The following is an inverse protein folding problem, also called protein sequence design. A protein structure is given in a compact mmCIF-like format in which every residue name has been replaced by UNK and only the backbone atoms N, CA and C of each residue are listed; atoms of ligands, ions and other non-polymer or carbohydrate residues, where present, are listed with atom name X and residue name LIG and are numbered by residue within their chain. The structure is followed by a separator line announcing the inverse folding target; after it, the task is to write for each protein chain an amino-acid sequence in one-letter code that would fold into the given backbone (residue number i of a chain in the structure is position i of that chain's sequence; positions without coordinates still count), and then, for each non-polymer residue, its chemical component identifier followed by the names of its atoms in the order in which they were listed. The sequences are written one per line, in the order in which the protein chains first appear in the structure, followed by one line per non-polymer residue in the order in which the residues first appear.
data_IF_488231732074
#
_entry.id   IF_488231732074
#
_cell.length_a   1.000
_cell.length_b   1.000
_cell.length_c   1.000
_cell.angle_alpha   90.00
_cell.angle_beta   90.00
_cell.angle_gamma   90.00
#
_symmetry.space_group_name_H-M   'P 1'
#
loop_
_entity.id
_entity.type
_entity.pdbx_description
1 polymer ?
#
# COMPACT_ATOMS: atom_id res chain seq x y z
N UNK A 1 -28.86 11.02 -75.09
CA UNK A 1 -27.67 11.44 -74.56
C UNK A 1 -27.88 11.00 -72.90
N UNK A 2 -27.51 10.47 -71.78
CA UNK A 2 -28.27 10.07 -70.64
C UNK A 2 -26.50 9.59 -69.82
N UNK A 3 -26.50 11.30 -68.45
CA UNK A 3 -25.11 10.86 -68.24
C UNK A 3 -25.45 9.62 -66.79
N UNK A 4 -24.76 8.86 -66.58
CA UNK A 4 -24.99 8.14 -65.11
C UNK A 4 -24.27 8.88 -63.79
N UNK A 5 -25.24 8.88 -63.33
CA UNK A 5 -24.72 9.63 -62.13
C UNK A 5 -24.45 8.88 -60.77
N UNK A 6 -23.24 8.84 -60.53
CA UNK A 6 -22.56 7.75 -59.36
C UNK A 6 -22.87 7.90 -58.21
N UNK A 7 -23.27 7.48 -57.33
CA UNK A 7 -23.82 7.52 -55.76
C UNK A 7 -22.83 6.99 -55.15
N UNK A 8 -22.12 7.49 -54.54
CA UNK A 8 -20.82 7.25 -53.89
C UNK A 8 -21.12 6.57 -52.42
N UNK A 9 -21.41 5.10 -52.18
CA UNK A 9 -21.92 5.14 -50.50
C UNK A 9 -20.68 5.06 -49.28
N UNK A 10 -20.69 5.93 -49.05
CA UNK A 10 -20.33 6.07 -47.63
C UNK A 10 -20.19 5.27 -46.22
N UNK A 11 -19.36 4.22 -46.19
CA UNK A 11 -19.93 3.39 -45.44
C UNK A 11 -18.87 3.93 -44.18
N UNK A 12 -19.60 4.54 -43.39
CA UNK A 12 -19.09 4.69 -41.79
C UNK A 12 -18.75 3.40 -41.06
N UNK A 13 -17.62 3.51 -40.66
CA UNK A 13 -17.38 2.53 -39.97
C UNK A 13 -17.34 3.12 -38.60
N UNK A 14 -18.02 2.57 -38.05
CA UNK A 14 -18.40 2.81 -35.77
C UNK A 14 -17.11 2.00 -35.34
N UNK A 15 -16.37 2.08 -35.19
CA UNK A 15 -15.32 1.26 -34.27
C UNK A 15 -15.76 1.45 -32.84
N UNK A 16 -16.66 0.36 -32.07
CA UNK A 16 -16.64 0.61 -30.93
C UNK A 16 -15.33 0.96 -29.97
N UNK A 17 -16.08 2.04 -29.13
CA UNK A 17 -15.10 2.27 -27.96
C UNK A 17 -15.09 1.37 -27.08
N UNK A 18 -14.09 0.28 -27.10
CA UNK A 18 -13.96 -0.15 -25.95
C UNK A 18 -13.29 0.33 -24.98
N UNK A 19 -14.00 0.72 -23.81
CA UNK A 19 -13.73 1.27 -22.71
C UNK A 19 -12.92 0.43 -21.32
N UNK A 20 -11.65 0.51 -21.85
CA UNK A 20 -11.16 -0.57 -21.24
C UNK A 20 -11.23 0.35 -19.19
N UNK A 21 -11.80 -0.46 -18.88
CA UNK A 21 -11.79 -0.15 -17.11
C UNK A 21 -10.64 -0.60 -16.99
N UNK A 22 -9.69 0.44 -16.43
CA UNK A 22 -8.83 0.68 -15.92
C UNK A 22 -9.38 0.30 -14.48
N UNK A 23 -8.76 -1.10 -13.39
CA UNK A 23 -8.70 -1.28 -12.58
C UNK A 23 -8.27 0.14 -11.47
N UNK A 24 -8.88 0.94 -11.05
CA UNK A 24 -8.01 2.31 -9.67
C UNK A 24 -7.92 1.34 -8.90
N UNK A 25 -6.74 1.04 -8.06
CA UNK A 25 -6.83 0.55 -6.94
C UNK A 25 -7.73 1.60 -5.85
N UNK A 26 -8.38 1.04 -5.23
CA UNK A 26 -9.56 1.73 -4.27
C UNK A 26 -8.58 2.34 -3.33
N UNK A 27 -8.04 3.59 -3.25
CA UNK A 27 -7.49 4.06 -2.34
C UNK A 27 -7.87 3.59 -0.78
N UNK A 28 -6.96 3.75 -0.13
CA UNK A 28 -6.98 3.23 1.12
C UNK A 28 -8.43 4.16 1.96
N UNK A 29 -8.78 3.62 2.80
CA UNK A 29 -9.84 4.25 3.26
C UNK A 29 -10.06 5.44 4.62
N UNK A 30 -9.66 6.37 4.06
CA UNK A 30 -10.20 7.57 5.34
C UNK A 30 -11.00 7.55 5.65
N UNK A 31 -11.45 7.56 7.09
CA UNK A 31 -12.58 8.26 7.72
C UNK A 31 -12.77 8.93 8.67
N UNK A 32 -13.40 9.95 8.33
CA UNK A 32 -13.15 11.47 9.19
C UNK A 32 -13.56 11.25 10.85
N UNK A 33 -13.09 11.66 11.94
CA UNK A 33 -13.39 11.45 13.41
C UNK A 33 -14.26 12.58 13.57
N UNK A 34 -15.14 12.05 14.21
CA UNK A 34 -15.62 13.45 15.08
C UNK A 34 -15.35 13.91 16.47
N UNK A 35 -15.44 14.46 17.47
CA UNK A 35 -14.86 14.43 18.82
C UNK A 35 -16.43 15.11 19.62
N UNK A 36 -16.06 13.76 20.71
CA UNK A 36 -16.30 13.91 22.36
C UNK A 36 -15.70 14.81 23.17
N UNK A 37 -15.64 15.82 23.72
CA UNK A 37 -14.51 16.66 24.06
C UNK A 37 -13.04 16.24 23.45
N UNK A 38 -12.02 15.37 23.93
CA UNK A 38 -10.95 15.32 23.46
C UNK A 38 -11.18 13.57 23.07
N UNK A 39 -12.30 12.69 23.14
CA UNK A 39 -12.12 11.63 22.99
C UNK A 39 -12.43 11.75 21.23
N UNK A 40 -12.14 10.70 20.68
CA UNK A 40 -12.45 10.25 19.25
C UNK A 40 -13.99 9.82 18.78
N UNK A 41 -14.84 10.20 18.20
CA UNK A 41 -16.10 9.23 17.57
C UNK A 41 -16.24 9.19 15.88
N UNK A 42 -16.44 7.71 16.05
CA UNK A 42 -16.83 7.13 14.60
C UNK A 42 -18.09 7.02 14.53
N UNK A 43 -18.39 7.64 13.08
CA UNK A 43 -19.70 7.17 12.42
C UNK A 43 -19.76 5.35 12.21
N UNK A 44 -20.75 5.29 12.72
CA UNK A 44 -20.69 3.65 11.87
C UNK A 44 -22.20 3.39 11.12
N UNK A 45 -22.67 1.87 10.67
CA UNK A 45 -23.42 1.53 10.19
C UNK A 45 -23.86 0.39 10.84
N UNK A 46 -25.44 -0.07 11.46
CA UNK A 46 -25.78 -1.34 12.02
C UNK A 46 -27.40 -1.57 11.50
N UNK A 47 -27.33 -2.47 10.60
CA UNK A 47 -29.05 -2.47 9.39
C UNK A 47 -28.81 -1.52 8.90
N UNK A 48 -28.25 -0.92 8.26
CA UNK A 48 -28.12 0.38 7.24
C UNK A 48 -28.43 1.18 8.39
N UNK A 49 -28.80 1.65 9.42
CA UNK A 49 -28.97 2.72 10.15
C UNK A 49 -27.66 3.87 11.04
N UNK A 50 -27.31 4.86 10.70
CA UNK A 50 -25.71 5.01 11.48
C UNK A 50 -26.18 5.64 12.84
N UNK A 51 -25.02 4.84 13.31
CA UNK A 51 -24.65 4.97 14.74
C UNK A 51 -23.43 5.18 15.27
N UNK A 52 -23.10 6.44 16.27
CA UNK A 52 -21.99 7.13 16.97
C UNK A 52 -21.60 6.12 18.05
N UNK A 53 -20.25 5.56 17.76
CA UNK A 53 -19.38 4.74 18.73
C UNK A 53 -18.32 6.14 19.22
N UNK A 54 -17.54 5.20 19.98
CA UNK A 54 -16.12 6.09 20.86
C UNK A 54 -15.47 4.96 20.52
N UNK A 55 -13.95 5.57 19.70
CA UNK A 55 -12.82 5.28 19.43
C UNK A 55 -12.45 4.72 21.50
N UNK A 56 -11.44 4.04 21.37
CA UNK A 56 -11.05 3.69 22.71
C UNK A 56 -10.38 2.27 22.19
N UNK A 57 -8.91 2.47 22.55
CA UNK A 57 -7.47 1.33 21.93
C UNK A 57 -7.67 0.62 23.30
N UNK A 58 -8.07 1.14 24.30
CA UNK A 58 -7.87 0.55 25.71
C UNK A 58 -9.53 0.01 26.15
N UNK A 59 -10.01 -0.07 25.41
CA UNK A 59 -11.30 -1.06 26.08
C UNK A 59 -11.70 -2.15 24.93
N UNK A 60 -12.32 -3.38 25.59
CA UNK A 60 -12.72 -3.56 24.46
C UNK A 60 -14.32 -3.49 23.79
N UNK A 61 -14.56 -3.87 22.39
CA UNK A 61 -15.81 -3.26 22.23
C UNK A 61 -16.86 -3.54 22.59
N UNK A 62 -17.83 -2.78 22.52
CA UNK A 62 -19.24 -3.02 23.28
C UNK A 62 -20.56 -2.22 22.77
N UNK A 63 -21.55 -2.85 23.09
CA UNK A 63 -22.73 -1.98 22.59
C UNK A 63 -23.41 -0.97 23.78
N UNK A 64 -24.17 -0.16 23.56
CA UNK A 64 -25.08 0.61 24.49
C UNK A 64 -26.64 -0.35 24.67
N UNK A 65 -26.75 -0.82 26.08
CA UNK A 65 -27.85 -1.24 26.60
C UNK A 65 -29.32 -1.01 25.48
N UNK A 66 -29.18 1.01 26.07
CA UNK A 66 -30.09 1.42 25.79
C UNK A 66 -30.64 1.76 24.42
N UNK A 67 -29.28 1.69 23.50
CA UNK A 67 -29.44 1.52 21.98
C UNK A 67 -30.32 0.33 21.67
N UNK A 68 -29.84 -1.40 21.74
CA UNK A 68 -30.14 -2.50 21.26
C UNK A 68 -30.77 -3.54 22.23
N UNK A 69 -31.85 -2.78 22.94
CA UNK A 69 -32.49 -3.27 24.20
C UNK A 69 -33.50 -4.62 23.57
N UNK A 70 -33.91 -4.51 22.38
CA UNK A 70 -34.98 -5.21 21.82
C UNK A 70 -34.39 -6.00 20.84
N UNK A 71 -33.00 -6.75 20.99
CA UNK A 71 -32.24 -7.58 20.29
C UNK A 71 -32.77 -9.29 21.32
N UNK A 72 -32.21 -10.28 20.63
CA UNK A 72 -31.34 -11.29 21.70
C UNK A 72 -30.26 -10.93 23.08
N UNK A 73 -31.09 -11.35 23.87
CA UNK A 73 -29.73 -10.99 24.96
C UNK A 73 -29.71 -12.39 26.01
N UNK A 74 -28.60 -12.99 26.49
CA UNK A 74 -28.09 -13.62 27.29
C UNK A 74 -27.33 -12.33 28.43
N UNK A 75 -27.67 -12.81 29.43
CA UNK A 75 -26.85 -11.87 30.95
C UNK A 75 -25.93 -12.81 30.67
N UNK A 76 -24.60 -11.68 31.10
CA UNK A 76 -23.29 -12.08 31.19
C UNK A 76 -22.43 -10.91 32.05
N UNK A 77 -21.44 -11.35 33.06
CA UNK A 77 -20.71 -10.32 33.56
C UNK A 77 -19.87 -10.26 32.60
N UNK A 78 -18.94 -8.70 32.51
CA UNK A 78 -18.08 -8.20 32.29
C UNK A 78 -17.20 -7.41 33.43
N UNK A 79 -16.01 -7.81 33.68
CA UNK A 79 -15.21 -7.55 34.51
C UNK A 79 -14.16 -6.32 33.59
N UNK A 80 -13.45 -5.71 34.38
CA UNK A 80 -12.60 -4.79 34.10
C UNK A 80 -11.34 -5.35 33.90
N UNK A 81 -10.27 -4.68 33.21
CA UNK A 81 -9.04 -5.52 33.40
C UNK A 81 -8.33 -5.90 34.48
N UNK A 82 -8.47 -5.04 35.57
CA UNK A 82 -8.31 -4.63 37.01
C UNK A 82 -8.92 -6.15 37.86
N UNK A 83 -9.83 -6.07 37.21
CA UNK A 83 -11.03 -7.61 37.85
C UNK A 83 -11.78 -6.95 39.38
N UNK A 84 -11.41 -5.76 39.44
CA UNK A 84 -12.36 -5.03 40.82
C UNK A 84 -13.54 -4.60 40.64
N UNK A 85 -14.29 -4.81 39.09
CA UNK A 85 -15.80 -4.42 39.15
C UNK A 85 -16.18 -5.11 38.14
N UNK A 86 -16.96 -6.36 38.31
CA UNK A 86 -17.76 -6.74 37.82
C UNK A 86 -19.50 -6.29 37.68
N UNK A 87 -19.48 -5.56 36.60
CA UNK A 87 -20.90 -5.13 35.70
C UNK A 87 -22.02 -6.09 35.20
N UNK A 88 -22.89 -6.09 35.63
CA UNK A 88 -24.15 -6.90 35.18
C UNK A 88 -24.22 -6.05 33.16
N UNK A 89 -23.80 -6.97 32.34
CA UNK A 89 -24.37 -6.79 31.11
C UNK A 89 -24.79 -7.46 30.62
N UNK A 90 -25.68 -7.36 29.38
CA UNK A 90 -25.90 -8.15 28.18
C UNK A 90 -25.15 -8.70 26.92
N UNK A 91 -25.25 -9.64 26.50
CA UNK A 91 -24.69 -9.92 25.06
C UNK A 91 -25.50 -10.02 24.26
N UNK A 92 -25.40 -9.33 23.46
CA UNK A 92 -26.13 -8.51 21.68
C UNK A 92 -25.71 -9.15 20.88
N UNK A 93 -26.55 -9.73 20.32
CA UNK A 93 -25.53 -10.45 18.62
C UNK A 93 -26.52 -9.29 17.51
N UNK A 94 -25.80 -8.36 17.19
CA UNK A 94 -25.83 -7.75 15.78
C UNK A 94 -25.26 -8.46 14.43
N UNK A 95 -26.41 -8.15 13.13
CA UNK A 95 -26.13 -9.28 12.56
C UNK A 95 -25.28 -7.89 11.15
N UNK A 96 -24.22 -7.36 11.76
CA UNK A 96 -23.09 -6.65 10.83
C UNK A 96 -23.02 -5.28 11.50
N UNK A 97 -21.70 -4.92 11.06
CA UNK A 97 -21.38 -3.68 11.17
C UNK A 97 -20.08 -3.16 9.92
N UNK A 98 -20.98 -2.16 9.50
CA UNK A 98 -20.05 -1.27 8.42
C UNK A 98 -19.59 -0.34 9.19
N UNK A 99 -18.26 0.35 8.66
CA UNK A 99 -17.33 0.85 8.80
C UNK A 99 -16.76 1.97 7.58
N UNK A 100 -17.39 2.47 7.41
CA UNK A 100 -17.30 3.15 5.89
C UNK A 100 -17.15 2.06 5.14
N UNK A 101 -16.48 1.67 4.15
CA UNK A 101 -16.77 0.37 3.07
C UNK A 101 -16.46 -1.12 3.83
N UNK A 102 -15.40 -1.49 5.17
CA UNK A 102 -15.34 -2.34 5.50
C UNK A 102 -16.73 -3.03 6.46
N UNK A 103 -17.12 -4.19 6.32
CA UNK A 103 -17.84 -4.60 6.67
C UNK A 103 -17.63 -5.90 7.69
N UNK A 104 -17.73 -5.85 8.80
CA UNK A 104 -17.52 -7.11 9.88
C UNK A 104 -19.01 -7.76 10.02
N UNK A 105 -19.16 -8.98 9.65
CA UNK A 105 -20.27 -9.71 10.22
C UNK A 105 -20.66 -10.01 11.31
N UNK A 106 -21.43 -10.89 11.43
CA UNK A 106 -22.21 -10.93 13.12
C UNK A 106 -21.50 -10.92 13.86
N UNK A 107 -21.84 -10.21 14.85
CA UNK A 107 -21.31 -10.07 16.14
C UNK A 107 -21.50 -10.12 17.03
N UNK A 108 -21.38 -10.51 18.26
CA UNK A 108 -21.77 -11.01 19.38
C UNK A 108 -20.92 -9.95 20.44
N UNK A 109 -21.87 -9.12 20.69
CA UNK A 109 -20.67 -7.93 21.50
C UNK A 109 -21.42 -7.69 23.31
N UNK A 110 -20.55 -7.57 24.63
CA UNK A 110 -21.29 -7.08 25.47
C UNK A 110 -21.99 -5.80 25.43
N UNK A 111 -23.16 -5.56 25.59
CA UNK A 111 -23.77 -4.33 26.38
C UNK A 111 -24.18 -3.79 27.45
N UNK A 112 -23.68 -2.87 27.79
CA UNK A 112 -23.76 -1.87 28.64
C UNK A 112 -24.59 -0.72 29.19
N UNK A 113 -24.65 0.05 29.69
CA UNK A 113 -25.27 1.08 30.13
C UNK A 113 -24.45 2.12 30.10
N UNK A 114 -24.18 2.91 28.61
CA UNK A 114 -23.28 4.08 28.18
C UNK A 114 -23.98 5.63 28.31
N UNK A 115 -25.13 5.38 28.94
CA UNK A 115 -25.90 6.84 29.08
C UNK A 115 -24.63 7.95 29.80
N UNK A 116 -23.74 7.87 30.75
CA UNK A 116 -23.29 8.34 31.51
C UNK A 116 -22.14 9.01 30.42
N UNK A 117 -21.94 8.38 29.17
CA UNK A 117 -20.55 9.07 28.57
C UNK A 117 -21.73 9.65 27.11
N UNK A 118 -22.43 9.48 26.89
CA UNK A 118 -23.60 9.76 26.09
C UNK A 118 -23.97 11.67 26.84
N UNK A 119 -24.11 11.89 28.59
CA UNK A 119 -24.11 12.73 28.24
C UNK A 119 -23.43 13.87 28.33
N UNK A 120 -22.08 12.87 29.12
CA UNK A 120 -20.81 13.71 28.81
C UNK A 120 -20.70 14.62 27.21
N UNK A 121 -20.66 13.58 26.14
CA UNK A 121 -20.58 14.29 24.95
C UNK A 121 -21.40 15.03 24.50
N UNK A 122 -23.23 15.04 25.29
CA UNK A 122 -23.92 15.61 24.61
C UNK A 122 -24.50 15.53 23.71
N UNK A 123 -24.36 14.27 23.09
CA UNK A 123 -24.91 13.12 22.39
C UNK A 123 -25.09 11.71 22.60
N UNK A 124 -26.06 10.97 22.18
CA UNK A 124 -26.10 9.70 22.20
C UNK A 124 -24.94 8.79 21.23
N UNK A 125 -24.67 7.88 22.31
CA UNK A 125 -23.14 7.03 22.09
C UNK A 125 -24.16 5.63 22.32
N UNK A 126 -23.99 4.95 20.94
CA UNK A 126 -24.48 3.75 20.70
C UNK A 126 -23.64 2.71 20.67
N UNK A 127 -22.09 2.80 21.59
CA UNK A 127 -21.24 1.76 21.41
C UNK A 127 -20.02 2.15 21.49
N UNK A 128 -19.02 1.30 21.91
CA UNK A 128 -17.37 1.43 21.88
C UNK A 128 -16.92 0.77 21.19
N UNK A 129 -15.98 1.44 19.77
CA UNK A 129 -14.93 0.24 18.62
C UNK A 129 -13.89 0.44 19.56
N UNK A 130 -13.42 -0.77 20.16
CA UNK A 130 -12.63 -1.20 20.99
C UNK A 130 -11.32 -1.59 20.24
N UNK A 131 -10.11 -2.15 21.05
CA UNK A 131 -9.37 -2.62 19.83
C UNK A 131 -9.04 -4.08 19.92
N UNK A 132 -10.58 -4.66 20.08
CA UNK A 132 -10.70 -6.15 19.50
C UNK A 132 -11.22 -5.79 17.69
N UNK A 133 -12.02 -4.67 17.80
CA UNK A 133 -12.62 -4.72 16.55
C UNK A 133 -11.72 -3.67 15.60
N UNK A 134 -10.51 -2.66 16.34
CA UNK A 134 -9.71 -1.60 15.92
C UNK A 134 -9.02 -2.95 14.84
N UNK A 135 -8.12 -4.09 15.93
CA UNK A 135 -7.15 -4.72 15.06
C UNK A 135 -7.86 -5.74 14.38
N UNK A 136 -9.28 -6.03 14.41
CA UNK A 136 -10.06 -7.05 13.26
C UNK A 136 -9.70 -6.21 11.67
N UNK A 137 -9.82 -5.34 11.77
CA UNK A 137 -10.42 -4.34 10.62
C UNK A 137 -8.35 -3.51 10.11
N UNK A 138 -7.49 -4.00 10.81
CA UNK A 138 -6.13 -3.23 10.63
C UNK A 138 -6.69 -1.78 10.31
N UNK A 139 -7.30 -1.06 11.51
CA UNK A 139 -7.73 -0.04 11.83
C UNK A 139 -5.97 0.79 12.43
N UNK A 140 -5.83 2.41 12.20
CA UNK A 140 -4.87 2.86 12.13
C UNK A 140 -5.85 4.35 12.57
N UNK A 141 -5.26 4.97 13.90
CA UNK A 141 -5.60 6.29 14.02
C UNK A 141 -4.69 7.24 14.34
N UNK A 142 -5.45 8.52 13.51
CA UNK A 142 -4.44 9.52 13.49
C UNK A 142 -5.11 11.08 13.85
N UNK A 143 -4.87 11.17 15.08
CA UNK A 143 -5.80 11.95 15.80
C UNK A 143 -5.51 13.30 15.77
N UNK A 144 -4.15 13.54 14.73
CA UNK A 144 -3.64 14.88 14.35
C UNK A 144 -4.49 15.68 13.40
N UNK A 145 -4.88 14.39 11.96
CA UNK A 145 -5.58 14.74 10.90
C UNK A 145 -7.33 14.55 11.91
N UNK A 146 -7.56 13.52 12.74
CA UNK A 146 -9.11 13.18 13.36
C UNK A 146 -9.33 12.43 11.95
N UNK A 147 -9.21 11.24 11.20
CA UNK A 147 -8.87 10.09 10.99
C UNK A 147 -8.67 8.58 11.41
N UNK A 148 -9.55 7.90 11.16
CA UNK A 148 -9.56 6.47 10.96
C UNK A 148 -9.05 5.94 9.93
N UNK A 149 -8.21 5.21 9.52
CA UNK A 149 -7.88 4.19 8.53
C UNK A 149 -7.90 3.15 8.70
N UNK A 150 -8.59 2.29 7.24
CA UNK A 150 -8.72 1.46 7.63
C UNK A 150 -7.82 0.39 6.03
N UNK A 151 -6.85 -0.22 7.00
CA UNK A 151 -6.15 -0.83 5.88
C UNK A 151 -7.41 -2.25 4.89
N UNK A 152 -7.57 -1.87 3.19
CA UNK A 152 -7.86 -3.15 3.18
C UNK A 152 -7.24 -4.30 2.71
N UNK A 153 -7.87 -5.16 2.51
CA UNK A 153 -6.65 -6.18 2.19
C UNK A 153 -6.03 -6.11 0.42
N UNK A 154 -6.41 -5.19 -0.24
CA UNK A 154 -5.54 -5.11 -1.43
C UNK A 154 -4.40 -4.35 -0.82
N UNK A 155 -4.61 -3.39 0.21
CA UNK A 155 -3.29 -2.42 0.67
C UNK A 155 -2.19 -3.57 1.13
N UNK A 156 -2.43 -4.53 1.93
CA UNK A 156 -1.85 -5.41 2.88
C UNK A 156 -1.39 -6.27 1.71
N UNK A 157 -1.64 -6.71 0.58
CA UNK A 157 -1.20 -7.43 -0.46
C UNK A 157 -0.43 -6.61 -1.08
N UNK A 158 -0.64 -5.57 -1.29
CA UNK A 158 0.59 -4.34 -1.95
C UNK A 158 1.55 -4.35 -0.97
N UNK A 159 1.56 -4.92 0.29
CA UNK A 159 3.10 -4.11 1.11
C UNK A 159 3.64 -5.46 0.72
N UNK A 160 2.62 -6.75 1.31
CA UNK A 160 3.35 -7.82 1.08
C UNK A 160 4.02 -7.78 -0.01
N UNK A 161 3.71 -7.70 -1.51
CA UNK A 161 4.59 -7.57 -2.47
C UNK A 161 5.71 -6.70 -2.26
N UNK A 162 5.60 -5.41 -2.13
CA UNK A 162 6.19 -4.90 -1.72
C UNK A 162 7.74 -5.21 -0.98
N UNK A 163 7.16 -5.82 -0.10
CA UNK A 163 8.40 -6.42 1.12
C UNK A 163 9.10 -7.74 0.74
N UNK A 164 8.57 -8.26 -0.59
CA UNK A 164 8.95 -9.41 -1.32
C UNK A 164 9.99 -9.09 -1.99
N UNK A 165 9.53 -8.13 -3.00
CA UNK A 165 10.29 -7.45 -3.97
C UNK A 165 11.81 -7.01 -3.39
N UNK A 166 11.53 -6.08 -2.39
CA UNK A 166 12.32 -5.20 -1.99
C UNK A 166 13.62 -6.38 -1.32
N UNK A 167 13.41 -7.59 -0.95
CA UNK A 167 14.47 -8.67 -0.45
C UNK A 167 15.18 -9.09 -1.31
N UNK A 168 14.23 -9.32 -2.89
CA UNK A 168 14.94 -9.30 -3.81
C UNK A 168 15.96 -8.56 -4.42
N UNK A 169 15.62 -7.50 -4.52
CA UNK A 169 16.28 -6.04 -5.26
C UNK A 169 17.68 -6.07 -4.12
N UNK A 170 17.30 -5.98 -3.28
CA UNK A 170 18.64 -6.28 -2.18
C UNK A 170 19.61 -7.10 -2.35
N UNK A 171 18.95 -8.15 -2.90
CA UNK A 171 20.05 -9.77 -3.60
C UNK A 171 20.90 -8.95 -4.71
N UNK A 172 20.22 -8.13 -5.40
CA UNK A 172 20.49 -7.90 -7.06
C UNK A 172 21.77 -6.65 -6.25
N UNK A 173 21.45 -5.65 -5.52
CA UNK A 173 22.28 -4.78 -5.09
C UNK A 173 23.49 -5.63 -4.62
N UNK A 174 23.19 -6.71 -4.01
CA UNK A 174 24.74 -7.23 -3.04
C UNK A 174 25.69 -7.86 -4.21
N UNK A 175 24.48 -8.55 -5.02
CA UNK A 175 25.57 -9.18 -6.10
C UNK A 175 26.55 -8.26 -7.48
N UNK A 176 25.81 -7.33 -7.44
CA UNK A 176 26.02 -5.62 -7.70
C UNK A 176 27.83 -5.19 -7.45
N UNK A 177 27.34 -5.10 -5.96
CA UNK A 177 28.71 -4.99 -5.47
C UNK A 177 29.49 -5.77 -4.83
N UNK A 178 29.25 -6.97 -5.16
CA UNK A 178 30.59 -8.02 -5.06
C UNK A 178 30.97 -8.75 -6.62
N UNK A 179 30.16 -8.30 -7.32
CA UNK A 179 30.50 -8.46 -9.14
C UNK A 179 30.09 -9.64 -9.23
N UNK A 180 29.57 -10.15 -8.40
CA UNK A 180 28.55 -11.29 -9.41
C UNK A 180 27.96 -11.27 -10.23
N UNK A 181 28.70 -11.64 -11.53
CA UNK A 181 27.59 -11.31 -12.48
C UNK A 181 26.33 -12.36 -12.89
N UNK A 182 26.76 -13.37 -12.47
CA UNK A 182 25.80 -14.56 -12.59
C UNK A 182 24.55 -14.10 -11.59
N UNK A 183 24.44 -13.74 -10.04
CA UNK A 183 23.44 -13.18 -9.50
C UNK A 183 22.87 -12.10 -10.17
N UNK A 184 23.84 -11.47 -10.43
CA UNK A 184 22.80 -9.95 -11.19
C UNK A 184 22.34 -10.57 -12.34
N UNK A 185 22.79 -11.14 -13.34
CA UNK A 185 21.87 -11.35 -14.44
C UNK A 185 21.14 -12.32 -13.73
N UNK A 186 20.65 -13.46 -13.19
CA UNK A 186 19.02 -13.94 -12.42
C UNK A 186 18.84 -12.78 -12.11
N UNK A 187 18.78 -11.72 -11.91
CA UNK A 187 17.89 -10.72 -11.12
C UNK A 187 17.15 -9.66 -12.42
N UNK A 188 17.67 -10.06 -14.00
CA UNK A 188 16.88 -9.62 -14.56
C UNK A 188 15.93 -10.54 -15.58
N UNK A 189 14.33 -9.87 -16.09
CA UNK A 189 14.00 -10.38 -16.91
C UNK A 189 14.44 -11.22 -18.21
N UNK A 190 14.28 -11.93 -18.38
CA UNK A 190 14.55 -12.68 -19.61
C UNK A 190 14.34 -11.38 -21.02
N UNK A 191 13.23 -10.93 -20.72
CA UNK A 191 12.96 -9.62 -21.75
C UNK A 191 12.53 -8.42 -21.06
N UNK A 192 13.64 -8.05 -20.00
CA UNK A 192 13.84 -6.77 -19.62
C UNK A 192 14.07 -5.93 -20.58
N UNK A 193 13.51 -4.75 -20.48
CA UNK A 193 14.34 -3.02 -20.77
C UNK A 193 14.68 -2.13 -20.73
N UNK A 194 15.66 -1.60 -20.95
CA UNK A 194 16.41 -0.48 -20.13
C UNK A 194 16.60 0.69 -20.61
N UNK A 195 15.97 1.72 -20.45
CA UNK A 195 15.90 2.79 -21.00
C UNK A 195 17.48 3.78 -19.87
N UNK A 196 18.51 4.03 -20.94
CA UNK A 196 19.48 5.47 -20.05
C UNK A 196 18.94 6.60 -20.63
N UNK A 197 20.05 7.50 -20.58
CA UNK A 197 20.28 8.69 -21.00
C UNK A 197 20.65 9.04 -22.47
N UNK A 198 21.68 7.96 -23.08
CA UNK A 198 21.94 7.58 -24.25
C UNK A 198 21.81 6.61 -24.88
N UNK A 199 20.46 5.58 -24.66
CA UNK A 199 21.20 4.14 -25.12
C UNK A 199 19.66 3.19 -24.62
N UNK A 200 19.04 2.89 -25.49
CA UNK A 200 18.11 1.93 -24.91
C UNK A 200 18.43 0.24 -25.13
N UNK A 201 18.41 -0.47 -24.24
CA UNK A 201 18.70 -1.80 -24.14
C UNK A 201 17.45 -3.19 -23.71
N UNK A 202 17.77 -4.01 -25.08
CA UNK A 202 17.03 -5.07 -24.84
C UNK A 202 17.05 -6.21 -24.68
N UNK A 203 16.97 -7.15 -23.46
CA UNK A 203 16.94 -8.68 -23.28
C UNK A 203 18.00 -8.77 -22.17
N UNK A 204 18.34 -9.69 -21.05
CA UNK A 204 19.26 -9.82 -20.36
C UNK A 204 20.13 -9.51 -20.35
N UNK A 205 20.39 -10.18 -21.26
CA UNK A 205 22.23 -10.40 -22.25
C UNK A 205 23.07 -8.93 -22.28
N UNK A 206 21.63 -7.63 -22.91
CA UNK A 206 22.52 -7.33 -23.87
C UNK A 206 22.62 -6.00 -22.10
N UNK A 207 21.32 -5.97 -21.64
CA UNK A 207 21.54 -4.94 -20.20
C UNK A 207 22.78 -5.82 -19.10
N UNK A 208 22.81 -7.67 -18.88
CA UNK A 208 24.39 -7.48 -18.35
C UNK A 208 25.51 -7.36 -18.90
N UNK A 209 25.53 -6.96 -20.07
CA UNK A 209 26.66 -6.76 -21.09
C UNK A 209 27.36 -5.34 -20.40
N UNK A 210 26.06 -4.61 -20.43
CA UNK A 210 26.56 -3.34 -20.03
C UNK A 210 26.89 -2.84 -18.91
N UNK A 211 26.45 -3.61 -17.74
CA UNK A 211 26.75 -3.60 -16.22
C UNK A 211 27.72 -4.18 -15.92
N UNK A 212 28.45 -4.73 -16.57
CA UNK A 212 29.46 -5.81 -16.49
C UNK A 212 30.70 -4.69 -17.44
N UNK A 213 30.45 -4.21 -18.47
CA UNK A 213 31.32 -3.18 -19.49
C UNK A 213 31.89 -2.10 -18.34
N UNK A 214 30.65 -1.43 -17.76
CA UNK A 214 30.70 -0.43 -17.37
C UNK A 214 31.21 -0.39 -15.68
N UNK A 215 30.64 -1.49 -14.88
CA UNK A 215 30.68 -1.23 -13.66
C UNK A 215 31.86 -2.70 -13.21
N UNK A 216 31.93 -3.88 -13.65
CA UNK A 216 31.91 -5.21 -13.06
C UNK A 216 33.81 -5.04 -13.39
N UNK A 217 34.27 -4.90 -14.68
CA UNK A 217 35.42 -5.08 -15.04
C UNK A 217 35.77 -4.43 -14.74
N UNK A 218 35.90 -3.12 -14.14
CA UNK A 218 37.05 -1.68 -13.53
C UNK A 218 37.80 -2.13 -12.84
N UNK A 219 38.94 -1.36 -12.80
CA UNK A 219 40.41 -1.73 -11.80
C UNK A 219 39.52 -1.74 -10.45
N UNK A 220 38.98 -0.82 -10.10
CA UNK A 220 38.08 -1.16 -8.62
C UNK A 220 36.53 -1.10 -8.54
N UNK A 221 36.56 -2.07 -7.65
CA UNK A 221 34.66 -2.45 -7.79
C UNK A 221 34.09 -0.85 -7.09
N UNK A 222 32.92 -1.14 -7.80
CA UNK A 222 32.01 -0.20 -8.20
C UNK A 222 30.89 -0.70 -6.97
N UNK A 223 30.42 0.62 -6.24
CA UNK A 223 29.46 0.38 -4.91
C UNK A 223 28.37 1.23 -5.50
N UNK A 224 27.21 0.08 -5.66
CA UNK A 224 25.85 1.18 -5.78
C UNK A 224 24.96 0.85 -4.34
N UNK A 225 24.81 1.89 -4.20
CA UNK A 225 23.64 2.29 -2.93
C UNK A 225 22.13 3.00 -3.63
N UNK A 226 21.13 2.06 -3.13
CA UNK A 226 19.46 2.17 -3.59
C UNK A 226 19.12 2.69 -2.53
N UNK A 227 18.23 3.99 -2.57
CA UNK A 227 17.05 4.29 -1.87
C UNK A 227 15.63 4.51 -2.55
N UNK A 228 14.58 3.28 -2.16
CA UNK A 228 13.45 3.34 -2.72
C UNK A 228 12.65 4.29 -2.58
N UNK A 229 11.84 4.87 -2.70
CA UNK A 229 10.98 6.00 -2.26
C UNK A 229 9.21 5.37 -2.30
N UNK A 230 8.91 5.37 -3.37
CA UNK A 230 7.20 5.07 -3.55
C UNK A 230 7.24 3.67 -4.44
N UNK A 231 6.12 2.59 -3.47
CA UNK A 231 6.28 1.65 -3.91
C UNK A 231 4.67 1.49 -4.71
N UNK A 232 4.28 0.59 -5.88
CA UNK A 232 3.38 0.99 -6.58
C UNK A 232 2.87 -0.56 -7.23
N UNK A 233 1.42 -1.20 -6.85
CA UNK A 233 1.32 -2.31 -7.56
C UNK A 233 0.34 -2.40 -8.75
N UNK A 234 0.43 -3.13 -9.80
CA UNK A 234 -0.29 -3.50 -10.65
C UNK A 234 -0.82 -4.92 -10.96
N UNK A 235 -1.38 -5.07 -10.21
CA UNK A 235 -1.81 -6.98 -10.42
C UNK A 235 -0.31 -7.32 -9.92
N UNK A 236 0.59 -8.63 -10.76
CA UNK A 236 1.27 -9.36 -10.19
C UNK A 236 2.79 -8.38 -9.99
N UNK A 237 2.42 -7.18 -10.87
CA UNK A 237 3.86 -6.81 -10.84
C UNK A 237 4.21 -5.05 -9.75
N UNK A 238 5.05 -5.09 -9.88
CA UNK A 238 5.36 -3.73 -8.65
C UNK A 238 6.50 -2.77 -9.04
N UNK A 239 6.02 -1.79 -9.22
CA UNK A 239 6.74 -0.46 -10.14
C UNK A 239 7.33 0.40 -8.31
N UNK A 240 8.67 0.82 -8.46
CA UNK A 240 9.12 1.90 -7.51
C UNK A 240 9.82 2.92 -8.33
N UNK A 241 9.85 4.27 -7.75
CA UNK A 241 10.90 5.18 -7.65
C UNK A 241 12.16 4.65 -6.58
N UNK A 242 13.32 5.49 -7.24
CA UNK A 242 14.57 5.32 -6.34
C UNK A 242 15.08 6.33 -6.75
N UNK A 243 16.10 6.64 -6.07
CA UNK A 243 17.27 7.46 -6.06
C UNK A 243 18.75 6.57 -5.99
N UNK A 244 19.71 6.42 -6.93
CA UNK A 244 20.91 5.86 -6.86
C UNK A 244 22.10 6.27 -6.63
N UNK A 245 23.25 5.97 -5.65
CA UNK A 245 24.56 6.51 -5.51
C UNK A 245 25.23 5.09 -6.06
N UNK A 246 26.09 5.25 -6.92
CA UNK A 246 27.22 4.40 -7.89
C UNK A 246 28.97 5.58 -7.38
N UNK A 247 29.90 5.02 -6.54
CA UNK A 247 30.82 4.93 -6.16
C UNK A 247 31.93 3.75 -6.99
N UNK A 248 32.44 4.70 -8.52
CA UNK A 248 33.35 3.75 -9.08
C UNK A 248 34.90 4.52 -8.60
N UNK A 249 36.27 3.67 -9.76
CA UNK A 249 37.09 4.03 -10.31
C UNK A 249 37.24 5.59 -10.49
N UNK A 250 36.24 6.29 -11.40
CA UNK A 250 36.14 6.79 -11.84
C UNK A 250 35.15 8.03 -11.39
N UNK A 251 35.00 7.91 -10.25
CA UNK A 251 34.30 9.16 -9.23
C UNK A 251 32.61 8.40 -9.04
N UNK A 252 32.07 9.43 -8.50
CA UNK A 252 30.67 9.47 -7.30
C UNK A 252 29.74 9.94 -8.72
N UNK A 253 28.77 8.62 -9.23
CA UNK A 253 27.58 9.40 -10.00
C UNK A 253 26.54 9.00 -8.96
N UNK A 254 25.53 9.99 -9.29
CA UNK A 254 23.74 10.20 -8.48
C UNK A 254 22.93 9.87 -9.73
N UNK A 255 22.38 9.22 -9.37
CA UNK A 255 20.65 9.48 -10.58
C UNK A 255 19.57 9.40 -9.87
N UNK A 256 18.40 8.72 -10.57
CA UNK A 256 17.46 8.87 -9.93
C UNK A 256 16.55 7.85 -11.04
N UNK A 257 15.22 6.96 -10.71
CA UNK A 257 15.40 6.17 -11.73
C UNK A 257 13.50 5.48 -11.44
N UNK A 258 12.95 4.85 -12.35
CA UNK A 258 12.19 3.95 -11.93
C UNK A 258 12.29 2.55 -12.45
N UNK A 259 11.76 1.88 -11.43
CA UNK A 259 12.16 -0.48 -11.78
C UNK A 259 11.12 -0.40 -12.19
N UNK A 260 10.32 -1.41 -12.50
CA UNK A 260 8.96 -2.36 -12.66
C UNK A 260 9.73 -3.97 -12.58
N UNK A 261 9.19 -4.71 -11.23
CA UNK A 261 9.53 -5.65 -10.84
C UNK A 261 8.26 -6.86 -11.13
N UNK A 262 8.70 -7.70 -11.83
CA UNK A 262 7.45 -8.52 -12.02
C UNK A 262 8.07 -10.25 -11.23
N UNK A 263 7.33 -10.90 -11.26
CA UNK A 263 7.35 -12.42 -10.51
C UNK A 263 7.57 -13.32 -11.39
N UNK A 264 8.63 -14.25 -12.14
CA UNK A 264 9.09 -15.14 -12.92
C UNK A 264 9.59 -16.09 -11.93
N UNK A 265 8.86 -17.51 -12.40
CA UNK A 265 9.39 -18.37 -11.69
C UNK A 265 9.73 -18.79 -10.29
N UNK A 266 8.74 -17.74 -9.27
CA UNK A 266 8.51 -17.56 -7.89
C UNK A 266 9.74 -16.69 -7.27
N UNK A 267 10.98 -16.32 -7.97
CA UNK A 267 11.41 -14.46 -8.04
C UNK A 267 11.48 -13.38 -9.19
N UNK A 268 11.12 -12.29 -7.82
CA UNK A 268 11.13 -11.25 -8.33
C UNK A 268 12.19 -10.27 -9.01
N UNK A 269 11.71 -10.05 -10.93
CA UNK A 269 13.02 -9.88 -11.68
C UNK A 269 12.69 -8.69 -12.19
N UNK A 270 13.46 -7.45 -12.43
CA UNK A 270 13.62 -6.56 -13.10
C UNK A 270 13.30 -6.92 -14.54
N UNK A 271 11.52 -6.62 -14.78
CA UNK A 271 11.39 -6.44 -16.30
C UNK A 271 11.45 -4.78 -17.16
N UNK A 272 11.60 -3.91 -16.20
CA UNK A 272 11.96 -2.61 -16.92
C UNK A 272 12.74 -1.57 -15.80
N UNK A 273 13.26 -0.78 -16.44
CA UNK A 273 14.22 0.34 -15.69
C UNK A 273 14.26 1.38 -16.58
N UNK A 274 14.50 2.54 -15.85
CA UNK A 274 14.44 3.64 -16.65
C UNK A 274 15.02 4.65 -15.49
N UNK A 275 16.53 5.10 -15.99
CA UNK A 275 17.30 5.74 -15.27
C UNK A 275 17.78 6.98 -15.93
N UNK A 276 17.82 8.29 -15.02
CA UNK A 276 19.00 9.36 -15.44
C UNK A 276 19.88 9.39 -14.38
N UNK A 277 21.09 9.82 -15.12
CA UNK A 277 22.19 10.17 -14.57
C UNK A 277 22.11 11.97 -14.36
N UNK A 278 21.83 12.48 -13.07
CA UNK A 278 21.75 13.64 -12.37
C UNK A 278 22.69 14.19 -11.91
N UNK A 279 24.07 13.73 -11.47
CA UNK A 279 25.27 14.36 -11.27
C UNK A 279 26.33 13.43 -11.26
N UNK A 280 27.51 13.54 -11.57
CA UNK A 280 28.52 13.23 -11.25
C UNK A 280 29.80 14.14 -10.92
N UNK A 281 30.47 13.40 -10.17
CA UNK A 281 31.62 13.77 -9.22
C UNK A 281 32.91 13.07 -9.88
N UNK A 282 33.69 13.60 -10.42
CA UNK A 282 34.85 12.89 -10.92
C UNK A 282 35.63 12.56 -9.61
N UNK A 283 36.66 11.52 -9.26
CA UNK A 283 37.44 11.24 -8.61
C UNK A 283 38.86 12.56 -9.05
N UNK A 284 38.91 13.42 -8.20
CA UNK A 284 39.73 14.08 -8.15
C UNK A 284 41.09 13.39 -8.13
N UNK A 285 42.20 13.33 -8.93
CA UNK A 285 43.51 12.55 -8.89
C UNK A 285 43.98 13.85 -7.95
N UNK A 286 44.27 13.48 -6.89
CA UNK A 286 45.67 14.00 -6.04
C UNK A 286 46.83 13.52 -6.68
N UNK A 287 46.97 15.17 -7.45
CA UNK A 287 48.04 15.29 -8.34
C UNK A 287 48.91 15.43 -6.97
N UNK A 288 49.86 14.97 -7.03
CA UNK A 288 51.53 14.43 -6.46
C UNK A 288 52.21 15.31 -7.87
N UNK A 289 51.85 16.98 -7.09
CA UNK A 289 53.17 17.60 -8.04
C UNK A 289 54.15 17.26 -7.40
N UNK A 290 55.44 16.90 -8.04
CA UNK A 290 56.68 16.97 -7.83
C UNK A 290 57.55 18.31 -7.94
#
# INVERSE_FOLDING_TARGET
MGHPTHRRLSLLLSLPLLALAIPFAAPAQEIPLAQCDSLPLIEVKIADHPRWFLVDTAATSMLNLASFAEGSSRDIRVTSWMGTLATSAKEVTIEGLEIGRTRVAKLSLPAIDLSAIGNACGRKIDGILGADLLQKIAATIDLKRQILHVTTADEVRAAQLASEMQRDTARCTQAFNESDEKTFGDCLDPKIVMFTTKEELYGRERVADYFRERYFHQPSRSRLEIHESAFHTMGDAVWYEYEFTIDSARGRLRGRGVAMCKKTDGHWRMASMHHSEVQFEPNVASGVDR
#
